data_IF_576279366676
#
_entry.id   IF_576279366676
#
_cell.length_a   1.000
_cell.length_b   1.000
_cell.length_c   1.000
_cell.angle_alpha   90.00
_cell.angle_beta   90.00
_cell.angle_gamma   90.00
#
_symmetry.space_group_name_H-M   'P 1'
#
loop_
_entity.id
_entity.type
_entity.pdbx_description
1 polymer ?
#
# COMPACT_ATOMS: atom_id res chain seq x y z
N UNK A 1 -15.35 -4.66 9.18
CA UNK A 1 -14.36 -5.42 9.77
C UNK A 1 -13.41 -3.88 9.73
N UNK A 2 -12.77 -3.29 10.82
CA UNK A 2 -11.95 -2.35 11.01
C UNK A 2 -10.46 -2.85 10.79
N UNK A 3 -10.01 -2.95 9.70
CA UNK A 3 -8.66 -3.29 9.50
C UNK A 3 -7.70 -2.17 8.82
N UNK A 4 -6.28 -1.54 8.86
CA UNK A 4 -6.20 -0.21 8.11
C UNK A 4 -5.59 -0.89 7.03
N UNK A 5 -4.50 -2.28 7.51
CA UNK A 5 -3.91 -2.89 6.30
C UNK A 5 -3.98 -4.21 6.34
N UNK A 6 -4.70 -5.44 5.36
CA UNK A 6 -4.65 -6.90 4.95
C UNK A 6 -4.10 -7.45 4.11
N UNK A 7 -3.39 -8.70 4.55
CA UNK A 7 -2.59 -9.43 3.30
C UNK A 7 -3.57 -10.47 3.23
N UNK A 8 -2.93 -10.98 2.20
CA UNK A 8 -4.01 -12.48 1.34
C UNK A 8 -3.15 -13.17 1.25
N UNK A 9 -3.14 -14.93 0.96
CA UNK A 9 -2.70 -15.83 0.82
C UNK A 9 -2.11 -15.88 -0.86
N UNK A 10 -2.88 -14.85 -1.59
CA UNK A 10 -2.84 -14.39 -2.61
C UNK A 10 -1.53 -13.11 -2.97
N UNK A 11 -0.73 -13.01 -1.82
CA UNK A 11 0.35 -11.81 -2.08
C UNK A 11 -0.45 -10.10 -2.24
N UNK A 12 -1.92 -10.04 -1.87
CA UNK A 12 -2.52 -8.92 -2.40
C UNK A 12 -2.40 -8.47 -0.91
N UNK A 13 -2.28 -7.26 -0.76
CA UNK A 13 -2.19 -5.94 0.27
C UNK A 13 -3.28 -5.02 0.43
N UNK A 14 -4.44 -5.37 0.92
CA UNK A 14 -5.89 -4.41 1.46
C UNK A 14 -5.55 -3.43 2.10
N UNK A 15 -5.95 -2.11 1.44
CA UNK A 15 -5.21 -0.68 2.39
C UNK A 15 -6.59 -0.15 2.49
N UNK A 16 -7.29 0.46 3.53
CA UNK A 16 -7.96 0.84 3.78
C UNK A 16 -7.90 2.41 3.21
N UNK A 17 -9.37 2.67 2.21
CA UNK A 17 -9.26 4.01 1.90
C UNK A 17 -9.14 5.18 2.44
N UNK A 18 -9.41 5.40 3.65
CA UNK A 18 -9.22 6.80 4.18
C UNK A 18 -7.81 6.51 4.92
N UNK A 19 -6.93 5.85 4.74
CA UNK A 19 -5.38 5.80 5.23
C UNK A 19 -5.22 5.75 3.40
N UNK A 20 -5.21 6.68 2.14
CA UNK A 20 -4.62 6.29 1.45
C UNK A 20 -4.73 7.97 1.23
N UNK A 21 -3.55 8.43 1.12
CA UNK A 21 -3.04 9.73 0.92
C UNK A 21 -3.27 10.22 -0.77
N UNK A 22 -2.41 9.36 -1.57
CA UNK A 22 -2.26 9.80 -2.99
C UNK A 22 -2.41 8.42 -3.82
N UNK A 23 -2.67 8.31 -4.72
CA UNK A 23 -2.32 7.41 -6.01
C UNK A 23 -1.39 8.29 -7.05
N UNK A 24 -0.29 8.53 -6.86
CA UNK A 24 0.39 8.75 -8.84
C UNK A 24 0.84 7.72 -9.73
N UNK A 25 0.67 7.76 -10.64
CA UNK A 25 1.02 7.76 -11.71
C UNK A 25 1.98 8.38 -12.86
N UNK A 26 3.23 7.80 -12.94
CA UNK A 26 4.39 8.54 -13.84
C UNK A 26 3.62 9.57 -15.18
N UNK A 27 4.06 10.71 -15.06
CA UNK A 27 3.69 11.61 -16.15
C UNK A 27 2.09 11.88 -16.38
N UNK A 28 1.50 11.37 -15.30
CA UNK A 28 -0.01 12.12 -15.47
C UNK A 28 -0.67 13.12 -14.04
N UNK A 29 -0.94 13.82 -14.75
CA UNK A 29 -0.86 15.75 -14.11
C UNK A 29 -2.16 15.63 -13.46
N UNK A 30 -3.08 14.40 -13.53
CA UNK A 30 -3.93 14.41 -12.67
C UNK A 30 -3.24 12.74 -11.37
N UNK A 31 -3.75 12.80 -10.03
CA UNK A 31 -3.58 11.40 -9.38
C UNK A 31 -5.13 10.80 -9.72
N UNK A 32 -4.83 9.42 -9.25
CA UNK A 32 -6.15 8.80 -9.17
C UNK A 32 -6.93 8.73 -7.89
N UNK A 33 -8.40 8.83 -8.13
CA UNK A 33 -8.89 9.02 -7.12
C UNK A 33 -9.27 7.81 -6.48
N UNK A 34 -9.20 8.03 -5.68
CA UNK A 34 -9.17 6.94 -4.68
C UNK A 34 -11.54 6.44 -4.46
N UNK A 35 -11.72 5.93 -4.76
CA UNK A 35 -13.56 6.02 -4.84
C UNK A 35 -13.98 5.71 -3.53
N UNK A 36 -13.16 5.58 -2.22
CA UNK A 36 -13.78 5.19 -0.98
C UNK A 36 -13.68 3.82 -0.95
N UNK A 37 -13.38 3.05 -1.88
CA UNK A 37 -13.13 1.27 -1.32
C UNK A 37 -11.65 0.76 -1.40
N UNK A 38 -11.34 0.12 -0.73
CA UNK A 38 -9.79 -0.31 -0.47
C UNK A 38 -8.95 -0.50 -1.65
N UNK A 39 -7.62 0.05 -1.26
CA UNK A 39 -7.16 -0.24 -2.24
C UNK A 39 -6.12 -0.98 -2.07
N UNK A 40 -6.09 -2.62 -3.35
CA UNK A 40 -5.74 -3.59 -3.30
C UNK A 40 -4.06 -3.23 -4.44
N UNK A 41 -3.01 -3.97 -3.70
CA UNK A 41 -1.64 -3.69 -3.99
C UNK A 41 -1.58 -5.45 -4.16
N UNK A 42 -0.96 -5.30 -5.21
CA UNK A 42 0.00 -6.66 -5.68
C UNK A 42 1.53 -6.51 -4.67
N UNK A 43 1.55 -7.63 -3.92
CA UNK A 43 3.32 -7.40 -3.50
C UNK A 43 4.33 -7.91 -4.25
N UNK A 44 3.89 -8.16 -5.33
CA UNK A 44 5.07 -8.99 -6.09
C UNK A 44 5.02 -7.84 -7.23
N UNK A 45 4.91 -6.99 -7.18
CA UNK A 45 5.03 -5.54 -8.25
C UNK A 45 4.99 -4.02 -7.57
N UNK A 46 5.31 -4.78 -6.02
CA UNK A 46 6.27 -3.38 -5.28
C UNK A 46 7.86 -3.76 -5.45
N UNK A 47 8.57 -2.48 -5.95
CA UNK A 47 9.60 -2.69 -6.49
C UNK A 47 10.43 -1.87 -5.26
N UNK A 48 9.85 -0.72 -4.40
CA UNK A 48 10.60 -0.82 -2.73
C UNK A 48 9.71 0.13 -2.04
N UNK A 49 9.79 0.33 -1.00
CA UNK A 49 8.82 1.14 0.33
C UNK A 49 9.38 2.31 0.33
N UNK A 50 9.64 3.34 0.54
CA UNK A 50 10.04 5.09 1.59
C UNK A 50 8.91 5.37 2.23
N UNK A 51 9.56 6.15 3.24
CA UNK A 51 8.93 6.86 4.29
C UNK A 51 9.52 8.62 4.31
N UNK A 52 8.63 9.26 4.62
CA UNK A 52 8.32 10.62 4.59
C UNK A 52 8.78 10.73 6.22
N UNK A 53 9.36 12.37 5.96
CA UNK A 53 9.06 12.54 7.45
C UNK A 53 8.11 12.83 8.71
N UNK A 54 6.84 12.24 7.97
CA UNK A 54 6.02 12.45 8.93
C UNK A 54 5.59 10.96 9.17
N UNK A 55 6.42 10.01 8.63
CA UNK A 55 6.13 8.64 9.38
C UNK A 55 5.36 7.76 7.84
N UNK A 56 5.10 8.54 7.15
CA UNK A 56 4.02 8.50 5.96
C UNK A 56 4.70 7.31 4.98
N UNK A 57 4.85 5.75 4.56
CA UNK A 57 5.07 5.16 3.51
C UNK A 57 4.46 5.75 2.05
N UNK A 58 5.40 5.62 1.41
CA UNK A 58 5.16 5.18 -0.05
C UNK A 58 5.41 3.29 -0.81
N UNK A 59 4.44 2.96 -1.52
CA UNK A 59 4.78 1.71 -2.19
C UNK A 59 5.15 2.43 -3.88
N UNK A 60 6.51 2.23 -3.96
CA UNK A 60 6.81 2.35 -5.61
C UNK A 60 6.84 1.10 -6.42
N UNK A 61 5.73 1.04 -7.20
CA UNK A 61 5.17 -0.22 -8.29
C UNK A 61 5.89 -0.33 -9.21
N UNK A 62 6.50 -1.15 -9.75
CA UNK A 62 7.19 -1.77 -10.58
C UNK A 62 6.96 -0.92 -12.12
N UNK A 63 5.44 -1.07 -12.10
CA UNK A 63 4.93 -0.52 -13.30
C UNK A 63 4.93 1.34 -13.28
N UNK A 64 5.62 1.75 -12.00
CA UNK A 64 5.61 3.24 -12.25
C UNK A 64 4.65 3.70 -10.99
N UNK A 65 3.56 3.54 -10.61
CA UNK A 65 2.65 4.08 -9.74
C UNK A 65 3.11 3.91 -8.34
N UNK A 66 3.00 5.27 -7.94
CA UNK A 66 3.43 5.90 -6.63
C UNK A 66 2.34 5.97 -5.60
N UNK A 67 1.93 5.03 -4.30
CA UNK A 67 0.80 4.73 -3.50
C UNK A 67 1.35 5.68 -2.05
N UNK A 68 0.91 6.60 -1.73
CA UNK A 68 1.03 6.73 -0.59
C UNK A 68 0.65 6.88 0.08
N UNK A 69 0.86 6.35 1.70
CA UNK A 69 -0.70 5.75 2.67
C UNK A 69 0.15 6.51 4.04
N UNK A 70 -1.08 6.75 4.99
CA UNK A 70 -0.84 7.49 6.46
C UNK A 70 -0.71 6.02 7.13
N UNK A 71 0.63 4.87 6.91
CA UNK A 71 0.69 4.04 7.75
C UNK A 71 2.20 4.23 8.36
N UNK A 72 2.76 3.55 9.57
CA UNK A 72 4.34 3.68 9.59
C UNK A 72 5.28 2.45 8.65
N UNK A 73 6.37 3.14 8.87
CA UNK A 73 7.60 2.09 7.97
C UNK A 73 7.31 0.55 8.16
N UNK A 74 7.11 0.41 9.58
CA UNK A 74 7.41 -1.32 9.94
C UNK A 74 6.14 -2.03 10.01
N UNK A 75 4.74 -0.90 9.74
CA UNK A 75 3.38 -1.97 9.50
C UNK A 75 3.63 -2.51 7.90
N UNK A 76 4.17 -1.04 7.20
CA UNK A 76 4.17 -1.00 5.82
C UNK A 76 5.04 -2.65 5.31
N UNK A 77 6.26 -2.63 6.25
CA UNK A 77 7.30 -3.44 6.00
C UNK A 77 6.59 -4.95 6.34
N UNK A 78 5.76 -4.74 7.43
CA UNK A 78 5.17 -6.34 7.78
C UNK A 78 4.22 -6.83 6.70
N UNK A 79 3.24 -6.17 6.76
CA UNK A 79 2.20 -6.54 5.27
C UNK A 79 3.14 -6.42 4.11
N UNK A 80 4.48 -6.31 3.84
CA UNK A 80 5.03 -6.45 2.29
C UNK A 80 5.46 -7.75 2.58
N UNK A 81 6.19 -8.05 3.79
CA UNK A 81 6.73 -9.43 3.59
C UNK A 81 5.93 -10.74 4.11
N UNK A 82 4.52 -9.88 5.18
CA UNK A 82 3.33 -11.03 5.02
C UNK A 82 2.71 -11.38 3.67
N UNK A 83 2.59 -10.40 2.77
CA UNK A 83 2.13 -10.71 1.57
C UNK A 83 3.41 -11.42 0.43
N UNK A 84 4.25 -11.43 0.75
CA UNK A 84 5.66 -11.84 0.15
C UNK A 84 5.54 -13.33 0.36
N UNK A 85 5.38 -13.37 1.58
CA UNK A 85 5.18 -14.74 2.17
C UNK A 85 4.02 -15.42 2.04
N UNK A 86 2.91 -14.80 1.24
CA UNK A 86 1.21 -15.45 0.93
C UNK A 86 0.77 -15.39 2.20
N UNK A 87 0.85 -14.75 2.95
CA UNK A 87 0.45 -14.73 4.58
C UNK A 87 -0.62 -14.23 4.87
N UNK A 88 -2.15 -14.91 5.28
CA UNK A 88 -2.69 -13.27 5.41
C UNK A 88 -2.45 -13.44 6.98
N UNK A 89 -2.73 -11.95 7.23
CA UNK A 89 -2.27 -11.35 8.21
C UNK A 89 -3.59 -9.67 8.34
N UNK A 90 -3.64 -9.24 9.37
CA UNK A 90 -4.77 -7.75 9.71
C UNK A 90 -2.97 -7.26 10.06
N UNK A 91 -2.80 -6.21 9.61
CA UNK A 91 -1.76 -4.91 10.14
C UNK A 91 -2.55 -3.73 10.30
N UNK A 92 -2.06 -3.26 11.57
CA UNK A 92 -2.86 -2.32 12.33
C UNK A 92 -2.64 -0.76 12.02
#
# INVERSE_FOLDING_TARGET
MAYIIKTTSDGLIYIKASFVIHVKKPNSLEGAKVLGQPLVVNAGNIAFLSFNVEGHVTYFMANGFEISVKVLFEEAEEAFNCAQARMERIVR
#
